data_IF_614007768224
#
_entry.id   IF_614007768224
#
_cell.length_a   1.000
_cell.length_b   1.000
_cell.length_c   1.000
_cell.angle_alpha   90.00
_cell.angle_beta   90.00
_cell.angle_gamma   90.00
#
_symmetry.space_group_name_H-M   'P 1'
#
loop_
_entity.id
_entity.type
_entity.pdbx_description
1 polymer ?
#
# COMPACT_ATOMS: atom_id res chain seq x y z
N UNK A 1 57.28 53.07 -9.28
CA UNK A 1 56.06 52.03 -10.70
C UNK A 1 56.00 50.69 -10.10
N UNK A 2 55.20 50.30 -9.95
CA UNK A 2 53.97 49.39 -10.27
C UNK A 2 52.55 49.91 -9.55
N UNK A 3 51.82 49.99 -10.68
CA UNK A 3 50.42 50.00 -10.49
C UNK A 3 49.71 48.60 -11.08
N UNK A 4 48.65 48.38 -10.74
CA UNK A 4 47.74 47.21 -11.14
C UNK A 4 48.21 45.96 -10.52
N UNK A 5 46.98 45.03 -9.65
CA UNK A 5 45.41 45.12 -10.03
C UNK A 5 45.03 44.79 -8.90
N UNK A 6 43.90 45.47 -8.35
CA UNK A 6 43.12 44.74 -7.16
C UNK A 6 41.62 43.99 -8.33
N UNK A 7 42.02 42.98 -8.10
CA UNK A 7 40.96 42.29 -9.12
C UNK A 7 39.27 42.60 -8.34
N UNK A 8 38.66 43.11 -8.77
CA UNK A 8 37.43 43.41 -8.50
C UNK A 8 36.48 41.96 -8.67
N UNK A 9 36.23 41.28 -7.55
CA UNK A 9 35.53 40.33 -8.06
C UNK A 9 33.84 40.48 -8.01
N UNK A 10 33.28 40.33 -9.59
CA UNK A 10 31.91 40.69 -9.66
C UNK A 10 30.85 39.28 -8.50
N UNK A 11 29.88 40.50 -7.98
CA UNK A 11 28.84 39.86 -7.91
C UNK A 11 28.36 38.46 -8.11
N UNK A 12 28.49 37.24 -7.96
CA UNK A 12 27.53 36.37 -8.69
C UNK A 12 26.33 36.14 -8.76
N UNK A 13 25.43 36.26 -9.56
CA UNK A 13 24.04 36.37 -9.64
C UNK A 13 23.03 35.75 -8.47
N UNK A 14 22.50 36.32 -7.69
CA UNK A 14 21.36 35.43 -6.79
C UNK A 14 20.79 34.56 -7.25
N UNK A 15 21.44 33.06 -6.67
CA UNK A 15 19.79 32.07 -7.29
C UNK A 15 18.84 32.44 -6.69
N UNK A 16 18.29 32.52 -8.40
CA UNK A 16 16.57 32.74 -8.56
C UNK A 16 15.97 31.67 -7.61
N UNK A 17 15.38 31.95 -6.28
CA UNK A 17 14.88 31.13 -5.24
C UNK A 17 13.85 30.80 -6.28
N UNK A 18 13.60 29.83 -6.48
CA UNK A 18 12.51 28.55 -7.15
C UNK A 18 11.66 28.75 -6.30
N UNK A 19 10.82 29.52 -5.92
CA UNK A 19 9.14 29.16 -4.53
C UNK A 19 8.95 27.41 -5.23
N UNK A 20 9.45 26.76 -4.38
CA UNK A 20 9.18 25.26 -4.38
C UNK A 20 7.14 25.49 -4.41
N UNK A 21 6.86 24.97 -6.04
CA UNK A 21 5.79 25.01 -6.32
C UNK A 21 4.68 23.51 -5.77
N UNK A 22 3.68 23.78 -4.62
CA UNK A 22 3.16 23.05 -4.52
C UNK A 22 3.17 21.19 -5.01
N UNK A 23 3.58 21.31 -6.50
CA UNK A 23 3.41 19.92 -6.77
C UNK A 23 4.60 19.41 -6.57
N UNK A 24 5.92 20.60 -6.63
CA UNK A 24 7.17 20.05 -6.34
C UNK A 24 7.92 19.02 -5.29
N UNK A 25 6.95 19.40 -3.89
CA UNK A 25 6.74 19.21 -2.84
C UNK A 25 6.30 17.83 -2.49
N UNK A 26 5.02 17.36 -3.02
CA UNK A 26 4.83 15.89 -3.52
C UNK A 26 5.36 15.15 -4.23
N UNK A 27 5.66 15.70 -5.42
CA UNK A 27 7.07 14.60 -6.12
C UNK A 27 8.31 14.30 -5.60
N UNK A 28 8.71 15.21 -4.81
CA UNK A 28 9.60 15.26 -4.25
C UNK A 28 9.65 14.20 -3.05
N UNK A 29 8.56 14.46 -2.64
CA UNK A 29 8.37 13.33 -1.09
C UNK A 29 8.43 12.01 -1.49
N UNK A 30 7.45 11.81 -2.39
CA UNK A 30 6.99 10.45 -3.59
C UNK A 30 8.59 9.64 -3.79
N UNK A 31 9.30 10.62 -4.41
CA UNK A 31 10.53 10.64 -4.80
C UNK A 31 11.63 10.04 -4.02
N UNK A 32 11.20 9.98 -2.62
CA UNK A 32 12.55 9.83 -1.12
C UNK A 32 11.75 8.38 -1.07
N UNK A 33 10.21 8.64 -0.73
CA UNK A 33 10.22 7.22 0.13
C UNK A 33 10.05 6.22 -0.45
N UNK A 34 9.93 6.88 -2.59
CA UNK A 34 10.25 5.06 -3.42
C UNK A 34 11.76 5.06 -3.55
N UNK A 35 12.72 6.15 -3.04
CA UNK A 35 14.02 5.62 -3.38
C UNK A 35 15.09 5.31 -2.21
N UNK A 36 14.23 5.00 -1.14
CA UNK A 36 14.76 4.60 0.41
C UNK A 36 14.75 3.49 0.20
N UNK A 37 15.88 2.49 0.56
CA UNK A 37 16.21 0.77 0.61
C UNK A 37 15.29 0.47 1.10
N UNK A 38 14.62 0.48 2.38
CA UNK A 38 13.27 0.58 3.05
C UNK A 38 12.44 -0.26 2.11
N UNK A 39 11.53 1.04 1.07
CA UNK A 39 10.53 0.90 0.52
C UNK A 39 11.17 -0.20 -0.71
N UNK A 40 12.11 -0.54 -0.84
CA UNK A 40 12.52 -1.16 -2.32
C UNK A 40 12.59 -2.36 -1.76
N UNK A 41 12.88 -2.71 -0.48
CA UNK A 41 13.45 -3.91 0.34
C UNK A 41 11.78 -4.44 0.86
N UNK A 42 10.67 -3.63 1.08
CA UNK A 42 9.49 -4.18 1.05
C UNK A 42 8.58 -4.42 -0.17
N UNK A 43 8.67 -3.73 -1.29
CA UNK A 43 8.11 -4.04 -2.35
C UNK A 43 8.75 -5.14 -3.08
N UNK A 44 10.03 -5.83 -3.05
CA UNK A 44 10.74 -6.28 -3.47
C UNK A 44 10.30 -7.61 -2.58
N UNK A 45 10.37 -7.78 -1.54
CA UNK A 45 9.45 -9.20 -0.32
C UNK A 45 8.48 -9.29 -0.83
N UNK A 46 7.46 -8.37 -1.43
CA UNK A 46 6.29 -8.42 -1.77
C UNK A 46 6.16 -9.03 -3.82
N UNK A 47 7.18 -8.63 -4.10
CA UNK A 47 7.64 -9.58 -5.32
C UNK A 47 8.09 -11.02 -5.02
N UNK A 48 8.74 -11.46 -4.03
CA UNK A 48 9.00 -12.43 -3.92
C UNK A 48 8.21 -13.49 -3.70
N UNK A 49 7.13 -13.12 -3.00
CA UNK A 49 5.67 -14.04 -2.50
C UNK A 49 5.07 -14.51 -3.82
N UNK A 50 4.73 -13.93 -4.72
CA UNK A 50 4.17 -14.24 -6.16
C UNK A 50 5.11 -15.52 -7.06
N UNK A 51 6.41 -15.16 -6.67
CA UNK A 51 7.56 -16.01 -7.45
C UNK A 51 7.60 -17.07 -6.55
N UNK A 52 7.73 -17.17 -5.48
CA UNK A 52 7.78 -18.34 -4.66
C UNK A 52 6.44 -19.29 -4.72
N UNK A 53 5.16 -18.60 -4.60
CA UNK A 53 3.91 -19.52 -4.77
C UNK A 53 3.78 -20.07 -6.28
N UNK A 54 4.03 -19.25 -7.36
CA UNK A 54 4.11 -19.72 -8.58
C UNK A 54 5.24 -20.75 -8.77
N UNK A 55 6.57 -21.17 -8.11
CA UNK A 55 7.71 -22.11 -8.20
C UNK A 55 6.95 -23.40 -7.01
N UNK A 56 6.44 -22.86 -6.10
CA UNK A 56 6.11 -24.39 -5.35
C UNK A 56 4.96 -24.89 -5.91
N UNK A 57 4.24 -24.03 -6.42
CA UNK A 57 2.85 -24.77 -7.43
C UNK A 57 3.24 -25.58 -8.49
N UNK A 58 4.33 -24.92 -9.37
CA UNK A 58 4.97 -25.76 -10.60
C UNK A 58 5.48 -26.58 -9.97
N UNK A 59 6.19 -26.84 -9.45
CA UNK A 59 6.71 -28.32 -8.27
C UNK A 59 5.44 -29.48 -7.74
N UNK A 60 4.88 -29.10 -7.11
CA UNK A 60 3.65 -29.73 -6.47
C UNK A 60 2.47 -30.20 -8.19
N UNK A 61 2.66 -29.16 -9.07
CA UNK A 61 1.69 -30.16 -10.09
C UNK A 61 2.38 -31.46 -10.92
N UNK A 62 3.47 -31.60 -10.36
CA UNK A 62 3.69 -32.92 -11.16
C UNK A 62 3.19 -34.34 -11.70
N UNK A 63 3.01 -35.18 -13.05
CA UNK A 63 1.78 -35.64 -13.27
C UNK A 63 2.02 -37.08 -12.45
N UNK A 64 1.39 -36.94 -11.33
CA UNK A 64 1.06 -38.27 -10.75
C UNK A 64 0.46 -37.91 -9.05
N UNK A 65 0.35 -36.72 -8.72
CA UNK A 65 -0.51 -36.86 -7.52
C UNK A 65 -1.29 -35.54 -7.07
N UNK A 66 -2.40 -35.62 -8.02
CA UNK A 66 -3.65 -34.93 -7.48
C UNK A 66 -3.86 -34.64 -6.14
N UNK A 67 -3.40 -34.44 -5.56
CA UNK A 67 -3.61 -34.44 -4.24
C UNK A 67 -5.25 -33.24 -4.08
N UNK A 68 -6.02 -34.14 -3.12
CA UNK A 68 -7.13 -33.13 -2.64
C UNK A 68 -6.98 -31.73 -2.03
N UNK A 69 -6.36 -31.09 -2.73
CA UNK A 69 -5.94 -29.62 -1.84
C UNK A 69 -7.24 -28.87 -2.32
N UNK A 70 -7.40 -27.55 -1.58
CA UNK A 70 -8.53 -26.72 -2.18
C UNK A 70 -8.41 -26.13 -3.40
N UNK A 71 -9.45 -26.19 -3.78
CA UNK A 71 -9.69 -26.21 -5.51
C UNK A 71 -9.08 -25.22 -5.71
N UNK A 72 -8.83 -24.34 -5.18
CA UNK A 72 -7.98 -22.49 -5.84
C UNK A 72 -6.23 -22.93 -6.06
N UNK A 73 -5.99 -23.85 -5.64
CA UNK A 73 -4.55 -24.48 -5.38
C UNK A 73 -4.44 -25.20 -7.20
N UNK A 74 -5.58 -26.22 -7.31
CA UNK A 74 -5.48 -26.85 -8.81
C UNK A 74 -5.91 -26.03 -9.73
N UNK A 75 -6.53 -24.86 -9.77
CA UNK A 75 -6.89 -23.82 -10.35
C UNK A 75 -5.77 -22.65 -10.86
N UNK A 76 -4.48 -22.77 -10.13
CA UNK A 76 -3.65 -22.01 -10.78
C UNK A 76 -2.53 -22.97 -11.21
N UNK A 77 -2.44 -24.61 -11.24
CA UNK A 77 -1.82 -25.20 -11.88
C UNK A 77 -2.29 -25.20 -13.11
N UNK A 78 -3.84 -25.08 -13.46
CA UNK A 78 -4.17 -25.13 -14.74
C UNK A 78 -4.41 -23.59 -15.38
N UNK A 79 -3.89 -22.59 -14.75
CA UNK A 79 -4.22 -21.20 -15.41
C UNK A 79 -3.44 -20.43 -14.55
N UNK A 80 -2.27 -19.48 -15.31
CA UNK A 80 -1.31 -18.35 -14.47
C UNK A 80 -1.98 -17.38 -14.09
N UNK A 81 -3.26 -16.86 -14.25
CA UNK A 81 -3.95 -16.06 -14.40
C UNK A 81 -3.97 -15.76 -12.84
N UNK A 82 -4.56 -17.24 -12.03
CA UNK A 82 -5.14 -17.15 -11.10
C UNK A 82 -3.95 -17.28 -10.05
N UNK A 83 -2.71 -17.64 -10.07
CA UNK A 83 -1.91 -16.83 -9.38
C UNK A 83 -1.57 -15.05 -8.95
N UNK A 84 -2.00 -14.17 -9.52
CA UNK A 84 -2.46 -13.26 -9.35
C UNK A 84 -3.60 -13.11 -8.05
N UNK A 85 -4.50 -13.54 -8.20
CA UNK A 85 -5.65 -13.76 -7.22
C UNK A 85 -4.89 -14.20 -6.13
N UNK A 86 -4.06 -15.43 -5.95
CA UNK A 86 -4.42 -16.43 -5.02
C UNK A 86 -2.59 -15.37 -4.13
N UNK A 87 -1.76 -14.84 -4.95
CA UNK A 87 -0.75 -13.83 -4.49
C UNK A 87 -1.63 -12.79 -3.50
N UNK A 88 -1.88 -12.32 -4.15
CA UNK A 88 -2.78 -11.03 -3.58
C UNK A 88 -3.60 -11.40 -2.17
N UNK A 89 -4.57 -12.33 -1.92
CA UNK A 89 -5.47 -13.03 -1.25
C UNK A 89 -4.64 -13.56 -0.01
N UNK A 90 -3.14 -13.98 -0.04
CA UNK A 90 -2.11 -14.59 0.49
C UNK A 90 -1.53 -13.38 1.76
N UNK A 91 -1.29 -12.15 0.60
CA UNK A 91 -0.54 -11.34 1.33
C UNK A 91 -1.25 -10.68 2.07
N UNK A 92 -2.40 -9.93 1.31
CA UNK A 92 -3.33 -8.57 1.78
C UNK A 92 -3.62 -8.90 3.33
N UNK A 93 -4.24 -9.84 4.40
CA UNK A 93 -4.59 -9.97 5.33
C UNK A 93 -3.14 -9.31 6.42
N UNK A 94 -2.19 -9.49 6.11
CA UNK A 94 -0.94 -9.59 7.09
C UNK A 94 0.20 -8.81 6.04
N UNK A 95 0.58 -9.24 4.99
CA UNK A 95 1.98 -9.02 4.70
C UNK A 95 1.55 -7.45 4.14
N UNK A 96 1.23 -6.75 3.23
CA UNK A 96 0.61 -5.78 2.71
C UNK A 96 0.51 -5.04 3.89
N UNK A 97 -0.80 -4.75 4.81
CA UNK A 97 -0.76 -3.73 6.12
C UNK A 97 0.86 -3.61 6.46
N UNK A 98 1.06 -4.98 7.09
CA UNK A 98 2.80 -4.52 7.59
C UNK A 98 3.68 -3.64 7.14
N UNK A 99 3.67 -4.09 5.68
CA UNK A 99 5.10 -2.50 5.06
C UNK A 99 4.06 -1.54 4.88
N UNK A 100 2.67 -1.20 4.89
CA UNK A 100 1.93 0.12 5.10
C UNK A 100 1.96 0.60 6.48
N UNK A 101 2.29 -0.12 7.61
CA UNK A 101 2.36 0.25 8.84
C UNK A 101 4.03 0.46 8.74
N UNK A 102 4.69 0.33 8.20
CA UNK A 102 5.95 0.46 8.17
C UNK A 102 6.33 2.10 7.61
N UNK A 103 6.11 2.41 6.33
CA UNK A 103 6.20 3.36 5.57
C UNK A 103 4.88 4.40 6.45
N UNK A 104 4.07 3.58 6.59
CA UNK A 104 2.98 5.16 7.39
C UNK A 104 3.49 5.59 8.90
N UNK A 105 4.15 4.64 9.62
CA UNK A 105 4.95 4.85 11.09
C UNK A 105 6.13 5.72 10.85
N UNK A 106 7.08 5.20 10.10
CA UNK A 106 8.12 5.81 9.59
C UNK A 106 7.71 7.66 9.32
N UNK A 107 6.72 8.23 8.43
CA UNK A 107 5.80 9.24 7.94
C UNK A 107 6.62 10.39 8.68
N UNK A 108 6.30 10.61 9.79
CA UNK A 108 5.95 11.70 11.03
C UNK A 108 6.66 11.46 12.03
N UNK A 109 7.03 10.27 12.74
CA UNK A 109 7.52 10.00 13.82
C UNK A 109 9.11 9.98 13.82
N UNK A 110 9.28 8.93 12.46
CA UNK A 110 11.00 9.05 11.80
C UNK A 110 11.68 10.75 12.33
N UNK A 111 10.92 11.47 11.50
CA UNK A 111 11.56 12.90 11.52
C UNK A 111 11.78 13.33 12.59
N UNK A 112 10.60 12.99 13.58
CA UNK A 112 10.54 13.51 14.82
C UNK A 112 11.56 12.67 15.87
N UNK A 113 11.61 11.38 15.94
CA UNK A 113 12.87 10.77 16.28
C UNK A 113 14.71 11.73 15.75
N UNK A 114 14.14 12.04 15.02
CA UNK A 114 15.92 12.30 14.04
C UNK A 114 15.66 13.70 14.31
N UNK A 115 15.29 14.22 15.04
CA UNK A 115 15.42 15.75 15.65
C UNK A 115 15.32 17.21 14.61
N UNK A 116 14.97 16.39 13.61
CA UNK A 116 14.88 17.04 12.08
C UNK A 116 13.42 18.07 12.20
N UNK A 117 12.22 17.59 13.06
CA UNK A 117 11.19 18.84 13.42
C UNK A 117 11.42 19.87 13.20
N UNK A 118 12.71 20.15 14.36
CA UNK A 118 13.07 21.29 14.47
C UNK A 118 13.50 22.19 13.26
N UNK A 119 14.36 21.79 12.23
CA UNK A 119 14.69 22.29 11.57
C UNK A 119 13.33 22.55 10.24
N UNK A 120 12.40 21.20 10.31
CA UNK A 120 11.06 21.68 9.44
C UNK A 120 10.37 22.54 9.53
N UNK A 121 10.34 23.46 11.08
CA UNK A 121 9.54 24.40 11.42
C UNK A 121 10.03 25.19 11.26
N UNK A 122 11.09 25.23 10.91
CA UNK A 122 12.27 26.72 9.80
C UNK A 122 11.72 26.85 7.99
N UNK A 123 11.68 25.39 7.99
CA UNK A 123 11.71 25.76 6.49
C UNK A 123 10.14 25.72 6.18
N UNK A 124 9.97 26.94 5.11
CA UNK A 124 8.64 27.22 4.51
C UNK A 124 7.72 26.64 4.17
N UNK A 125 7.70 25.28 4.35
CA UNK A 125 6.57 24.44 3.71
C UNK A 125 5.41 23.78 5.29
N UNK A 126 4.34 24.67 4.67
CA UNK A 126 3.11 24.22 5.78
C UNK A 126 2.67 23.47 6.42
N UNK A 127 2.76 23.20 7.82
CA UNK A 127 2.75 22.14 8.50
C UNK A 127 1.95 21.11 7.91
N UNK A 128 0.68 21.86 7.53
CA UNK A 128 -0.91 21.10 6.41
C UNK A 128 -0.07 20.27 5.14
N UNK A 129 0.98 20.82 4.59
CA UNK A 129 1.10 20.61 2.92
C UNK A 129 2.41 19.77 3.18
N UNK A 130 3.00 19.49 4.29
CA UNK A 130 4.10 18.10 4.47
C UNK A 130 2.83 17.36 5.18
N UNK A 131 1.74 16.91 5.86
CA UNK A 131 1.22 16.30 6.17
C UNK A 131 0.08 15.55 5.17
N UNK A 132 -0.16 16.67 3.94
CA UNK A 132 -0.49 16.17 2.54
C UNK A 132 0.03 15.19 1.84
N UNK A 133 1.24 15.68 2.05
CA UNK A 133 2.10 15.05 0.92
C UNK A 133 2.72 13.94 1.62
N UNK A 134 2.75 13.48 2.70
CA UNK A 134 2.70 12.18 3.68
C UNK A 134 1.81 10.97 3.17
N UNK A 135 0.70 11.77 3.22
CA UNK A 135 -0.40 10.99 3.31
C UNK A 135 -0.65 10.66 1.70
N UNK A 136 0.01 11.64 0.62
CA UNK A 136 0.15 10.94 -1.04
C UNK A 136 1.22 9.84 -0.98
N UNK A 137 1.85 10.24 -0.47
CA UNK A 137 3.37 9.22 -0.63
C UNK A 137 2.78 7.51 -0.08
N UNK A 138 2.17 7.89 1.40
CA UNK A 138 1.85 6.48 2.14
C UNK A 138 0.23 5.77 0.81
N UNK A 139 -0.48 6.75 0.89
CA UNK A 139 -1.45 6.08 -0.60
C UNK A 139 -1.09 5.15 -1.63
N UNK A 140 0.02 6.29 -2.30
CA UNK A 140 0.78 5.92 -3.47
C UNK A 140 1.45 4.32 -3.32
N UNK A 141 2.08 3.93 -1.76
CA UNK A 141 2.58 3.19 -1.78
C UNK A 141 1.71 2.06 -1.47
N UNK A 142 0.31 2.40 -1.13
CA UNK A 142 -0.31 0.71 -0.77
C UNK A 142 -0.61 0.77 -2.30
N UNK A 143 -1.00 1.79 -3.54
CA UNK A 143 -1.19 1.12 -5.15
C UNK A 143 -0.04 0.61 -5.29
N UNK A 144 1.01 1.13 -5.26
CA UNK A 144 2.54 0.38 -5.77
C UNK A 144 2.67 -0.74 -5.19
N UNK A 145 2.42 -1.22 -3.67
CA UNK A 145 2.49 -2.87 -3.30
C UNK A 145 1.73 -3.58 -3.73
N UNK A 146 0.18 -3.50 -3.66
CA UNK A 146 -0.36 -4.02 -4.53
C UNK A 146 -0.42 -4.39 -6.55
N UNK A 147 0.02 -3.23 -6.82
CA UNK A 147 0.51 -3.76 -8.27
C UNK A 147 1.75 -4.05 -8.46
N UNK A 148 2.72 -3.86 -7.30
CA UNK A 148 3.84 -5.07 -7.81
C UNK A 148 3.54 -6.77 -7.68
N UNK A 149 2.73 -6.77 -6.72
CA UNK A 149 2.24 -8.18 -6.57
C UNK A 149 1.60 -8.63 -8.05
N UNK A 150 0.13 -7.90 -8.57
CA UNK A 150 -0.28 -8.21 -9.42
C UNK A 150 0.97 -7.87 -10.76
N UNK A 151 1.77 -7.54 -10.94
CA UNK A 151 2.89 -7.23 -12.17
C UNK A 151 3.85 -8.37 -11.97
N UNK A 152 4.22 -8.91 -11.05
CA UNK A 152 4.77 -10.26 -10.88
C UNK A 152 4.26 -11.31 -11.03
N UNK A 153 3.09 -11.29 -10.32
CA UNK A 153 2.23 -12.76 -10.40
C UNK A 153 1.88 -12.69 -11.88
N UNK A 154 1.46 -11.96 -12.39
CA UNK A 154 0.98 -12.10 -13.95
C UNK A 154 2.40 -12.21 -15.07
N UNK A 155 3.72 -12.04 -14.55
CA UNK A 155 4.91 -12.19 -15.48
C UNK A 155 5.31 -13.86 -14.94
N UNK A 156 5.15 -14.10 -13.77
CA UNK A 156 5.34 -15.73 -13.32
C UNK A 156 4.28 -16.55 -14.15
N UNK A 157 3.03 -15.77 -13.14
CA UNK A 157 2.03 -16.79 -14.05
C UNK A 157 2.17 -17.08 -15.55
N UNK A 158 2.59 -15.90 -16.50
CA UNK A 158 2.83 -16.40 -17.95
C UNK A 158 4.06 -17.10 -18.45
N UNK A 159 4.91 -17.19 -16.94
CA UNK A 159 6.02 -17.87 -17.02
C UNK A 159 5.90 -19.26 -17.41
N UNK A 160 4.92 -19.94 -16.23
CA UNK A 160 5.83 -20.91 -15.25
C UNK A 160 3.92 -21.91 -15.51
N UNK A 161 2.98 -21.15 -16.14
CA UNK A 161 1.49 -21.90 -16.14
C UNK A 161 1.10 -21.74 -17.35
N UNK A 162 0.02 -23.01 -18.29
CA UNK A 162 -0.65 -22.52 -19.41
C UNK A 162 -1.13 -21.84 -19.32
N UNK A 163 -2.00 -20.91 -20.62
CA UNK A 163 -2.53 -19.93 -20.94
C UNK A 163 -3.94 -20.64 -21.20
N UNK A 164 -4.93 -20.37 -20.80
CA UNK A 164 -6.03 -21.14 -20.75
C UNK A 164 -7.12 -20.15 -20.49
N UNK A 165 -8.65 -20.70 -20.71
CA UNK A 165 -9.77 -19.73 -20.20
C UNK A 165 -9.80 -19.85 -18.30
N UNK A 166 -9.74 -18.88 -18.30
CA UNK A 166 -10.10 -18.69 -16.90
C UNK A 166 -11.28 -18.97 -15.59
N UNK A 167 -11.27 -20.25 -15.02
CA UNK A 167 -12.49 -20.30 -14.29
C UNK A 167 -12.86 -19.38 -13.13
N UNK A 168 -14.31 -18.93 -13.11
CA UNK A 168 -14.69 -18.08 -12.12
C UNK A 168 -15.12 -19.23 -11.21
N UNK A 169 -15.90 -18.17 -9.78
CA UNK A 169 -16.59 -18.75 -8.66
C UNK A 169 -17.86 -19.53 -8.58
N UNK A 170 -18.45 -18.93 -10.00
CA UNK A 170 -19.69 -19.23 -10.49
C UNK A 170 -19.84 -20.61 -11.46
N UNK A 171 -18.60 -20.70 -11.74
CA UNK A 171 -18.25 -21.94 -12.39
C UNK A 171 -18.07 -21.96 -14.02
N UNK A 172 -18.71 -20.74 -14.37
CA UNK A 172 -18.40 -20.66 -15.60
C UNK A 172 -16.74 -19.84 -16.02
N UNK A 173 -16.29 -19.96 -17.57
CA UNK A 173 -14.86 -19.99 -17.83
C UNK A 173 -14.79 -17.94 -18.30
N UNK A 174 -13.84 -17.98 -18.66
CA UNK A 174 -13.74 -16.33 -18.99
C UNK A 174 -12.99 -16.14 -20.05
N UNK A 175 -12.48 -15.20 -20.78
CA UNK A 175 -11.39 -15.13 -21.85
C UNK A 175 -9.92 -14.86 -21.08
N UNK A 176 -8.84 -15.46 -21.23
CA UNK A 176 -7.54 -14.65 -20.25
C UNK A 176 -7.27 -13.66 -20.48
N UNK A 177 -7.70 -12.50 -21.51
CA UNK A 177 -7.73 -11.18 -21.42
C UNK A 177 -8.22 -10.89 -20.26
N UNK A 178 -9.55 -11.31 -20.33
CA UNK A 178 -10.97 -10.63 -19.08
C UNK A 178 -10.48 -10.89 -17.55
N UNK A 179 -9.49 -12.07 -17.85
CA UNK A 179 -9.31 -13.16 -16.77
C UNK A 179 -7.69 -11.84 -15.73
N UNK A 180 -7.53 -11.29 -16.97
CA UNK A 180 -5.80 -10.34 -16.58
C UNK A 180 -6.73 -8.70 -16.73
N UNK A 181 -7.80 -8.85 -16.83
CA UNK A 181 -8.71 -7.49 -16.41
C UNK A 181 -9.07 -7.37 -15.13
N UNK A 182 -9.99 -8.99 -14.64
CA UNK A 182 -10.05 -9.30 -13.24
C UNK A 182 -9.14 -8.88 -12.48
N UNK A 183 -7.82 -9.69 -12.86
CA UNK A 183 -6.72 -9.09 -12.11
C UNK A 183 -6.22 -7.87 -11.58
N UNK A 184 -6.23 -7.03 -12.81
CA UNK A 184 -6.42 -5.82 -12.32
C UNK A 184 -7.22 -5.00 -11.53
N UNK A 185 -8.43 -5.42 -11.53
CA UNK A 185 -9.59 -4.83 -10.62
C UNK A 185 -9.43 -5.40 -9.18
N UNK A 186 -8.54 -6.44 -9.15
CA UNK A 186 -8.55 -7.10 -7.75
C UNK A 186 -7.50 -6.07 -7.20
N UNK A 187 -6.44 -5.88 -8.07
CA UNK A 187 -5.30 -5.30 -7.36
C UNK A 187 -5.25 -3.73 -7.18
N UNK A 188 -6.35 -3.35 -8.01
CA UNK A 188 -7.08 -1.88 -7.77
C UNK A 188 -7.74 -2.27 -5.79
N UNK A 189 -8.82 -2.62 -6.13
CA UNK A 189 -9.80 -3.09 -4.59
C UNK A 189 -8.22 -3.79 -3.48
N UNK A 190 -7.67 -4.01 -3.57
CA UNK A 190 -6.41 -4.34 -2.55
C UNK A 190 -5.54 -3.18 -1.91
N UNK A 191 -5.59 -2.34 -3.19
CA UNK A 191 -4.73 -0.94 -3.29
C UNK A 191 -5.60 -0.24 -2.14
N UNK A 192 -6.86 -0.21 -2.87
CA UNK A 192 -7.74 1.20 -2.12
C UNK A 192 -8.21 0.30 -0.78
N UNK A 193 -8.17 -1.40 0.06
CA UNK A 193 -8.50 -1.67 0.91
C UNK A 193 -7.14 -1.44 1.73
N UNK A 194 -6.13 -1.06 1.34
CA UNK A 194 -5.25 -0.73 1.99
C UNK A 194 -5.16 1.09 2.82
N UNK A 195 -5.58 1.59 2.06
CA UNK A 195 -5.62 3.31 2.05
C UNK A 195 -6.28 3.85 3.89
N UNK A 196 -7.12 3.00 4.09
CA UNK A 196 -7.73 3.14 5.84
C UNK A 196 -6.61 3.19 6.47
N UNK A 197 -5.98 1.47 6.28
CA UNK A 197 -5.03 1.54 7.15
C UNK A 197 -3.53 2.51 6.96
N UNK A 198 -3.39 3.25 5.80
CA UNK A 198 -2.24 3.95 5.83
C UNK A 198 -2.84 5.01 6.52
N UNK A 199 -3.98 5.57 6.82
CA UNK A 199 -4.38 7.10 6.99
C UNK A 199 -4.23 6.75 8.68
N UNK A 200 -4.89 5.38 9.29
CA UNK A 200 -4.88 5.19 10.50
C UNK A 200 -2.94 5.69 11.02
N UNK A 201 -2.43 5.18 9.98
CA UNK A 201 -0.56 4.92 10.65
C UNK A 201 -0.32 6.11 10.29
N UNK A 202 -0.86 7.32 9.46
CA UNK A 202 -0.22 8.20 9.18
C UNK A 202 -0.43 9.07 10.57
N UNK A 203 -1.88 9.23 11.05
CA UNK A 203 -2.51 9.49 12.52
C UNK A 203 -1.86 9.15 13.51
N UNK A 204 -1.42 7.86 13.44
CA UNK A 204 -0.45 6.98 14.60
C UNK A 204 0.79 8.06 14.64
N UNK A 205 1.26 7.92 13.27
CA UNK A 205 2.73 8.71 13.69
C UNK A 205 2.77 10.09 13.93
N UNK A 206 1.41 11.08 14.40
CA UNK A 206 1.51 11.86 14.32
C UNK A 206 1.20 12.17 16.24
N UNK A 207 0.97 11.19 16.94
CA UNK A 207 0.76 10.88 18.20
C UNK A 207 2.46 10.58 18.84
N UNK A 208 3.21 9.90 18.74
CA UNK A 208 4.47 9.49 18.97
C UNK A 208 5.82 10.26 18.23
N UNK A 209 6.50 10.37 18.86
CA UNK A 209 7.86 10.43 18.36
C UNK A 209 8.93 9.44 18.17
N UNK A 210 8.21 8.23 18.38
CA UNK A 210 8.67 6.85 18.61
C UNK A 210 8.24 6.02 16.97
N UNK A 211 9.16 6.02 16.23
CA UNK A 211 8.88 5.58 14.95
C UNK A 211 7.93 3.77 15.18
N UNK A 212 8.52 3.12 15.96
CA UNK A 212 8.27 2.05 16.30
C UNK A 212 7.22 1.82 16.94
N UNK A 213 6.38 2.33 17.92
CA UNK A 213 5.18 2.84 18.53
C UNK A 213 4.12 3.15 17.39
N UNK A 214 4.78 3.93 16.19
CA UNK A 214 3.82 3.90 15.14
C UNK A 214 3.51 3.25 14.46
N UNK A 215 4.24 2.24 14.31
CA UNK A 215 4.13 1.13 13.57
C UNK A 215 3.32 0.14 14.28
N UNK A 216 4.09 -0.07 15.21
CA UNK A 216 2.79 -1.38 16.22
C UNK A 216 1.60 -1.01 16.69
N UNK A 217 0.89 0.61 16.20
CA UNK A 217 -0.09 0.71 16.64
C UNK A 217 -0.81 0.49 15.14
N UNK A 218 -0.70 0.95 14.02
CA UNK A 218 -0.87 0.73 12.51
C UNK A 218 -1.28 -0.71 12.29
N UNK A 219 0.09 -2.05 12.64
CA UNK A 219 0.00 -3.18 12.55
C UNK A 219 -1.11 -4.08 13.16
N UNK A 220 -1.29 -3.13 15.01
CA UNK A 220 -2.19 -3.90 15.84
C UNK A 220 -3.77 -3.63 15.15
N UNK A 221 -4.05 -2.59 14.10
CA UNK A 221 -5.50 -1.97 14.06
C UNK A 221 -6.11 -3.49 13.05
N UNK A 222 -5.01 -3.96 12.20
CA UNK A 222 -6.04 -5.08 11.17
C UNK A 222 -5.59 -5.92 11.48
N UNK A 223 -4.49 -6.19 12.35
CA UNK A 223 -4.43 -7.86 13.67
C UNK A 223 -5.93 -7.80 14.06
N UNK A 224 -6.16 -6.94 15.24
CA UNK A 224 -7.30 -6.67 15.85
C UNK A 224 -8.40 -7.25 15.31
N UNK A 225 -8.80 -5.92 14.32
CA UNK A 225 -9.91 -6.33 13.19
C UNK A 225 -9.99 -7.70 13.04
N UNK A 226 -9.15 -8.14 12.51
CA UNK A 226 -9.24 -9.70 12.01
C UNK A 226 -10.07 -10.50 12.79
N UNK A 227 -9.28 -10.29 13.59
CA UNK A 227 -9.70 -11.47 15.50
C UNK A 227 -11.05 -10.87 15.53
N UNK A 228 -11.53 -9.48 15.49
CA UNK A 228 -13.13 -9.28 16.18
C UNK A 228 -14.10 -9.82 14.89
N UNK A 229 -13.78 -9.71 13.80
CA UNK A 229 -13.91 -10.41 12.96
C UNK A 229 -14.89 -11.70 12.79
N UNK A 230 -14.08 -12.65 13.37
CA UNK A 230 -14.22 -13.94 13.72
C UNK A 230 -14.99 -14.42 14.98
N UNK A 231 -15.74 -13.73 15.99
CA UNK A 231 -16.27 -13.56 16.96
C UNK A 231 -17.38 -13.00 16.80
N UNK A 232 -18.96 -14.51 16.67
CA UNK A 232 -19.67 -14.03 16.13
C UNK A 232 -20.79 -13.07 16.87
N UNK A 233 -20.12 -13.24 18.60
CA UNK A 233 -21.17 -11.97 19.08
C UNK A 233 -20.57 -10.72 19.13
N UNK A 234 -19.69 -10.27 17.95
CA UNK A 234 -19.27 -9.42 18.24
C UNK A 234 -19.54 -9.09 16.48
N UNK A 235 -20.60 -9.47 15.63
CA UNK A 235 -21.43 -9.52 14.64
C UNK A 235 -21.67 -8.26 14.61
N UNK A 236 -22.28 -7.21 14.68
CA UNK A 236 -22.87 -5.80 15.26
C UNK A 236 -21.82 -5.38 14.83
N UNK A 237 -20.15 -5.38 15.46
CA UNK A 237 -19.65 -4.23 14.86
C UNK A 237 -18.56 -4.67 13.38
N UNK A 238 -18.72 -6.29 12.98
CA UNK A 238 -18.06 -6.12 11.77
C UNK A 238 -18.38 -5.51 10.81
N UNK A 239 -19.55 -4.97 10.01
CA UNK A 239 -19.72 -3.72 9.41
C UNK A 239 -18.43 -2.67 9.02
N UNK A 240 -18.17 -2.63 10.17
CA UNK A 240 -17.50 -1.13 10.47
C UNK A 240 -15.72 -1.40 10.32
N UNK A 241 -15.54 -2.52 11.07
CA UNK A 241 -13.63 -2.60 11.15
C UNK A 241 -13.62 -2.82 9.76
N UNK A 242 -11.86 -2.38 9.38
CA UNK A 242 -11.59 -1.61 8.36
C UNK A 242 -11.32 -2.87 7.78
N UNK A 243 -11.34 -4.32 7.99
CA UNK A 243 -10.56 -5.50 7.33
C UNK A 243 -11.72 -6.50 7.16
N UNK A 244 -12.86 -6.22 7.26
CA UNK A 244 -14.25 -6.84 7.03
C UNK A 244 -14.55 -6.98 6.03
N UNK A 245 -14.26 -6.09 4.68
CA UNK A 245 -15.14 -6.26 3.23
C UNK A 245 -13.77 -6.56 2.58
N UNK A 246 -11.84 -7.05 3.24
CA UNK A 246 -11.12 -7.60 2.51
C UNK A 246 -11.71 -8.46 1.61
N UNK A 247 -12.04 -9.68 1.83
CA UNK A 247 -11.95 -10.40 1.28
C UNK A 247 -12.97 -10.52 0.53
N UNK A 248 -14.13 -10.00 0.26
CA UNK A 248 -14.89 -9.52 -1.14
C UNK A 248 -14.07 -9.41 -2.38
N UNK A 249 -12.88 -9.10 -2.01
CA UNK A 249 -12.08 -9.42 -3.33
C UNK A 249 -12.24 -10.77 -4.47
N UNK A 250 -12.77 -11.56 -3.63
CA UNK A 250 -13.50 -12.57 -4.52
C UNK A 250 -14.69 -12.69 -5.01
N UNK A 251 -15.14 -11.69 -4.78
CA UNK A 251 -16.59 -10.88 -5.25
C UNK A 251 -16.28 -10.47 -6.66
N UNK A 252 -15.17 -10.25 -7.20
CA UNK A 252 -14.64 -9.99 -8.28
C UNK A 252 -14.41 -10.79 -9.53
N UNK A 253 -14.51 -12.51 -9.03
CA UNK A 253 -14.09 -14.07 -9.55
C UNK A 253 -15.29 -14.52 -10.03
N UNK A 254 -16.32 -13.44 -9.44
CA UNK A 254 -18.02 -13.94 -9.64
C UNK A 254 -18.41 -13.46 -11.28
N UNK A 255 -19.25 -14.32 -11.83
CA UNK A 255 -20.14 -13.82 -12.64
C UNK A 255 -21.55 -13.79 -12.35
N UNK A 256 -22.36 -12.81 -12.78
CA UNK A 256 -21.73 -11.57 -12.58
C UNK A 256 -21.26 -10.74 -11.62
N UNK A 257 -20.37 -9.85 -11.45
CA UNK A 257 -19.35 -9.52 -10.58
C UNK A 257 -20.49 -8.78 -9.30
N UNK A 258 -20.23 -9.47 -8.09
CA UNK A 258 -20.94 -8.54 -6.89
C UNK A 258 -20.53 -7.73 -6.52
N UNK A 259 -21.07 -6.42 -6.86
CA UNK A 259 -20.54 -5.39 -6.28
C UNK A 259 -21.12 -4.33 -4.59
N UNK A 260 -22.49 -4.75 -4.07
CA UNK A 260 -22.68 -4.80 -2.85
C UNK A 260 -21.03 -4.29 -1.97
N UNK A 261 -20.88 -5.26 -1.53
CA UNK A 261 -19.62 -5.89 -0.76
C UNK A 261 -18.40 -4.70 -1.02
N UNK A 262 -18.41 -4.73 -2.39
CA UNK A 262 -16.95 -4.21 -2.60
C UNK A 262 -17.32 -2.57 -2.69
N UNK A 263 -18.57 -2.33 -3.06
CA UNK A 263 -18.67 -0.89 -2.58
C UNK A 263 -18.50 -0.33 -0.94
N UNK A 264 -19.37 -1.08 -0.79
CA UNK A 264 -19.78 -1.10 0.81
C UNK A 264 -18.11 -1.05 1.84
N UNK A 265 -16.70 -2.28 1.35
CA UNK A 265 -15.89 -2.12 1.71
C UNK A 265 -14.84 -0.43 1.33
N UNK A 266 -15.13 -0.25 0.19
CA UNK A 266 -14.14 1.09 -0.48
C UNK A 266 -15.06 1.83 0.15
N UNK A 267 -16.32 2.33 0.58
CA UNK A 267 -16.94 3.09 1.22
C UNK A 267 -16.23 3.56 2.54
N UNK A 268 -16.37 2.28 3.00
CA UNK A 268 -16.13 2.56 4.57
C UNK A 268 -14.33 2.49 4.71
N UNK A 269 -13.58 2.31 3.94
CA UNK A 269 -12.05 2.91 3.44
C UNK A 269 -11.80 4.13 3.13
N UNK A 270 -12.63 5.16 2.61
CA UNK A 270 -13.10 6.67 2.56
C UNK A 270 -13.03 7.10 3.66
N UNK A 271 -14.56 6.56 4.77
CA UNK A 271 -14.39 6.81 6.00
C UNK A 271 -13.12 6.92 6.68
N UNK A 272 -12.82 5.58 6.91
CA UNK A 272 -10.89 5.68 7.31
C UNK A 272 -10.12 7.00 7.02
N UNK A 273 -10.01 6.75 6.06
CA UNK A 273 -9.28 7.99 5.32
C UNK A 273 -9.28 9.38 5.55
N UNK A 274 -10.91 9.78 5.36
CA UNK A 274 -11.59 11.00 5.70
C UNK A 274 -10.73 11.22 7.43
N UNK A 275 -11.58 10.48 8.15
CA UNK A 275 -11.55 10.70 9.64
C UNK A 275 -10.19 10.46 10.21
N UNK A 276 -9.26 9.66 9.73
CA UNK A 276 -8.31 9.34 10.42
C UNK A 276 -7.15 10.79 9.67
N UNK A 277 -7.38 11.35 8.60
CA UNK A 277 -6.44 12.37 8.45
C UNK A 277 -7.09 13.39 8.61
N UNK A 278 -8.43 14.04 9.08
CA UNK A 278 -8.89 15.01 9.69
C UNK A 278 -8.16 15.19 11.24
N UNK A 279 -8.57 14.17 11.70
CA UNK A 279 -7.79 13.21 13.13
C UNK A 279 -6.35 14.09 13.15
N UNK A 280 -5.25 13.34 11.96
CA UNK A 280 -3.92 14.11 11.59
C UNK A 280 -3.93 15.59 11.74
N UNK A 281 -4.97 16.25 10.67
CA UNK A 281 -4.75 17.64 10.55
C UNK A 281 -4.97 18.28 11.51
N UNK A 282 -5.95 17.78 12.67
CA UNK A 282 -6.27 18.74 13.71
C UNK A 282 -5.51 19.07 14.88
N UNK A 283 -4.82 17.38 15.00
CA UNK A 283 -3.58 17.11 16.00
C UNK A 283 -2.47 18.09 15.42
N UNK A 284 -2.09 18.24 14.38
CA UNK A 284 -0.73 18.99 13.98
C UNK A 284 -1.09 20.85 13.66
N UNK A 285 -2.21 21.25 13.82
CA UNK A 285 -2.63 22.47 14.13
C UNK A 285 -2.74 22.92 15.49
N UNK A 286 -3.55 21.86 16.41
CA UNK A 286 -3.48 22.50 17.98
C UNK A 286 -2.19 22.19 18.68
N UNK A 287 -0.92 21.33 18.03
CA UNK A 287 0.20 21.17 18.89
C UNK A 287 0.74 22.16 18.93
N UNK A 288 0.95 23.42 19.94
CA UNK A 288 2.12 24.03 20.50
C UNK A 288 3.16 23.39 20.28
N UNK A 289 4.12 23.93 19.43
CA UNK A 289 5.60 23.21 19.70
C UNK A 289 6.17 24.22 20.60
N UNK A 290 6.55 23.81 22.22
CA UNK A 290 7.34 24.60 22.41
C UNK A 290 9.18 24.21 22.34
#
# INVERSE_FOLDING_TARGET
MSVSETRIESPRPARESLRPHAGGLFLAELRLTFRRLRTVALLAGFAAVPILLGVVIRIASEPGEAGEGPNLIGNVAQNGVFLVFVSLFFLLPLFLPVGVAVIAGDSLAGEAHLGTLRYLLVAPAGRVRLLAAKLVAVLAFCVAAAFTVFAVATIVGLVLFPRGDVPLLTGTTISYADGVGRGLLVAGYVALSLTGIGAIGVFASTLTEAPLGAMAVTVAVPLASQILDVVPQLAVIGPYLPTHHWMSLADLLRDPIHTPNLVAGLVLQLVYVLVFSSAAYARMTTRDVA
#
